data_IF_252900879479
#
_entry.id   IF_252900879479
#
_cell.length_a   1.000
_cell.length_b   1.000
_cell.length_c   1.000
_cell.angle_alpha   90.00
_cell.angle_beta   90.00
_cell.angle_gamma   90.00
#
_symmetry.space_group_name_H-M   'P 1'
#
loop_
_entity.id
_entity.type
_entity.pdbx_description
1 polymer ?
#
# COMPACT_ATOMS: atom_id res chain seq x y z
N UNK A 1 6.05 -7.95 -16.49
CA UNK A 1 4.80 -7.44 -17.83
C UNK A 1 3.43 -7.63 -18.09
N UNK A 2 2.49 -7.30 -16.85
CA UNK A 2 1.06 -7.53 -16.88
C UNK A 2 0.65 -6.88 -18.75
N UNK A 3 1.19 -7.69 -19.52
CA UNK A 3 0.10 -7.06 -20.83
C UNK A 3 -1.16 -7.50 -21.33
N UNK A 4 -2.36 -6.64 -21.32
CA UNK A 4 -4.00 -6.41 -21.64
C UNK A 4 -4.85 -7.57 -21.65
N UNK A 5 -4.50 -8.51 -20.89
CA UNK A 5 -5.41 -9.13 -20.28
C UNK A 5 -5.10 -10.34 -18.91
N UNK A 6 -5.91 -10.16 -17.54
CA UNK A 6 -6.14 -11.02 -16.92
C UNK A 6 -6.61 -12.09 -17.20
N UNK A 7 -6.46 -13.39 -17.57
CA UNK A 7 -6.69 -14.41 -17.91
C UNK A 7 -7.94 -14.94 -18.74
N UNK A 8 -8.97 -13.96 -18.22
CA UNK A 8 -10.34 -14.19 -18.24
C UNK A 8 -11.36 -13.19 -18.77
N UNK A 9 -10.93 -12.00 -19.71
CA UNK A 9 -11.64 -10.97 -20.06
C UNK A 9 -11.29 -9.76 -19.23
N UNK A 10 -11.17 -9.74 -17.96
CA UNK A 10 -11.47 -8.65 -17.01
C UNK A 10 -9.99 -7.72 -17.53
N UNK A 11 -9.95 -6.54 -17.30
CA UNK A 11 -9.36 -5.40 -17.38
C UNK A 11 -8.44 -5.46 -16.29
N UNK A 12 -6.87 -5.15 -16.59
CA UNK A 12 -6.41 -5.27 -15.28
C UNK A 12 -6.54 -4.23 -14.27
N UNK A 13 -5.77 -3.66 -13.12
CA UNK A 13 -6.51 -2.87 -12.79
C UNK A 13 -5.79 -1.58 -13.48
N UNK A 14 -4.37 -2.09 -13.83
CA UNK A 14 -3.02 -0.87 -14.85
C UNK A 14 -4.16 -0.30 -15.75
N UNK A 15 -4.91 -1.17 -16.43
CA UNK A 15 -6.10 -0.60 -17.71
C UNK A 15 -7.31 -0.27 -17.35
N UNK A 16 -7.98 -0.35 -15.86
CA UNK A 16 -8.71 0.50 -15.52
C UNK A 16 -8.81 1.79 -15.13
N UNK A 17 -7.34 2.07 -14.36
CA UNK A 17 -6.29 3.28 -14.02
C UNK A 17 -6.36 4.01 -15.32
N UNK A 18 -6.11 3.63 -16.24
CA UNK A 18 -5.49 4.45 -17.65
C UNK A 18 -7.00 4.79 -18.70
N UNK A 19 -8.06 4.09 -18.19
CA UNK A 19 -9.14 4.16 -18.88
C UNK A 19 -10.00 5.28 -17.50
N UNK A 20 -9.77 5.95 -16.88
CA UNK A 20 -9.92 6.64 -15.69
C UNK A 20 -10.66 6.55 -14.66
N UNK A 21 -11.08 5.41 -14.66
CA UNK A 21 -12.06 4.55 -13.85
C UNK A 21 -11.63 4.99 -11.74
N UNK A 22 -12.57 5.08 -11.16
CA UNK A 22 -12.48 5.60 -9.64
C UNK A 22 -11.69 4.66 -8.65
N UNK A 23 -12.27 3.10 -9.30
CA UNK A 23 -12.11 2.33 -8.34
C UNK A 23 -13.44 1.58 -8.18
N UNK A 24 -13.09 0.46 -7.15
CA UNK A 24 -14.82 -0.14 -6.59
C UNK A 24 -14.94 0.76 -5.61
N UNK A 25 -16.57 0.28 -4.95
CA UNK A 25 -16.86 0.80 -3.72
C UNK A 25 -15.89 -0.04 -2.58
N UNK A 26 -15.48 1.57 -1.81
CA UNK A 26 -14.53 0.92 -0.67
C UNK A 26 -15.48 0.06 0.10
N UNK A 27 -14.78 -0.82 0.91
CA UNK A 27 -15.14 -2.04 1.43
C UNK A 27 -14.63 -1.70 3.16
N UNK A 28 -13.78 -0.59 3.33
CA UNK A 28 -13.38 -0.08 4.49
C UNK A 28 -12.87 1.12 4.06
N UNK A 29 -12.69 2.08 4.98
CA UNK A 29 -12.37 3.39 5.23
C UNK A 29 -10.44 3.43 5.22
N UNK A 30 -10.14 3.59 4.39
CA UNK A 30 -8.23 3.56 4.89
C UNK A 30 -7.76 4.64 6.09
N UNK A 31 -8.46 5.50 5.81
CA UNK A 31 -8.06 6.57 6.71
C UNK A 31 -9.46 6.67 7.71
N UNK A 32 -9.70 7.26 9.12
CA UNK A 32 -10.71 7.38 9.76
C UNK A 32 -11.45 9.12 8.96
N UNK A 33 -12.62 9.52 8.80
CA UNK A 33 -13.64 10.54 8.93
C UNK A 33 -12.93 11.43 9.62
N UNK A 34 -12.76 12.71 9.94
CA UNK A 34 -11.42 13.87 10.41
C UNK A 34 -10.53 13.38 10.89
N UNK A 35 -9.44 12.77 10.43
CA UNK A 35 -8.40 12.56 11.01
C UNK A 35 -8.41 13.82 11.16
N UNK A 36 -7.56 13.66 12.56
CA UNK A 36 -7.05 15.19 13.46
C UNK A 36 -5.68 15.07 12.99
N UNK A 37 -4.90 16.23 14.16
CA UNK A 37 -3.99 16.80 14.52
C UNK A 37 -3.49 15.96 15.42
N UNK A 38 -2.33 15.15 15.38
CA UNK A 38 -1.18 15.34 14.90
C UNK A 38 -1.21 14.56 13.16
N UNK A 39 -1.92 13.51 13.44
CA UNK A 39 -1.74 12.59 12.07
C UNK A 39 -2.24 13.14 10.86
N UNK A 40 -2.70 14.03 10.53
CA UNK A 40 -3.18 14.74 9.63
C UNK A 40 -2.14 15.28 8.90
N UNK A 41 -1.26 16.06 9.45
CA UNK A 41 0.06 16.83 9.44
C UNK A 41 0.89 15.22 9.01
N UNK A 42 1.26 14.77 9.60
CA UNK A 42 2.51 13.67 9.72
C UNK A 42 2.00 12.74 7.89
N UNK A 43 0.88 12.76 7.73
CA UNK A 43 0.36 12.25 6.47
C UNK A 43 0.72 13.08 5.71
N UNK A 44 0.67 14.22 5.81
CA UNK A 44 0.97 14.95 4.57
C UNK A 44 2.45 15.37 4.61
N UNK A 45 3.15 15.14 5.60
CA UNK A 45 4.84 15.71 5.83
C UNK A 45 5.63 14.04 4.72
N UNK A 46 5.26 13.13 5.55
CA UNK A 46 5.52 11.93 4.77
C UNK A 46 5.38 11.77 3.27
N UNK A 47 4.18 12.32 2.64
CA UNK A 47 3.80 12.31 1.07
C UNK A 47 5.05 13.20 0.65
N UNK A 48 5.12 14.45 0.87
CA UNK A 48 6.09 15.65 0.85
C UNK A 48 7.77 15.19 0.71
N UNK A 49 7.81 14.59 2.25
CA UNK A 49 9.31 13.46 2.12
C UNK A 49 9.33 12.98 0.91
N UNK A 50 8.89 11.80 0.62
CA UNK A 50 8.67 11.00 -0.47
C UNK A 50 8.80 11.61 -1.97
N UNK A 51 8.10 12.50 -2.31
CA UNK A 51 8.25 13.10 -3.33
C UNK A 51 9.25 14.14 -3.30
N UNK A 52 9.59 14.78 -2.63
CA UNK A 52 10.74 15.62 -2.55
C UNK A 52 12.13 14.73 -3.18
N UNK A 53 12.10 13.35 -2.10
CA UNK A 53 13.39 12.85 -2.35
C UNK A 53 13.29 11.99 -3.76
N UNK A 54 12.10 11.69 -4.36
CA UNK A 54 11.85 11.33 -6.04
C UNK A 54 12.36 13.05 -6.79
N UNK A 55 12.26 13.88 -6.74
CA UNK A 55 12.49 15.25 -7.26
C UNK A 55 11.55 15.73 -7.70
N UNK A 56 9.88 14.96 -7.04
CA UNK A 56 8.70 15.99 -7.38
C UNK A 56 7.89 16.68 -7.25
N UNK A 57 8.02 17.59 -7.74
CA UNK A 57 7.49 19.18 -6.88
C UNK A 57 5.76 18.99 -6.45
N UNK A 58 5.33 19.71 -6.12
CA UNK A 58 4.12 19.69 -5.27
C UNK A 58 3.10 20.02 -6.91
N UNK A 59 3.39 21.13 -7.47
CA UNK A 59 2.36 21.63 -8.76
C UNK A 59 3.08 20.39 -9.67
N UNK A 60 3.46 19.43 -9.82
CA UNK A 60 4.10 18.12 -10.77
C UNK A 60 2.64 17.16 -10.35
N UNK A 61 1.29 17.67 -11.14
CA UNK A 61 0.29 16.48 -10.07
C UNK A 61 0.72 15.05 -11.34
N UNK A 62 1.21 15.50 -12.18
CA UNK A 62 0.96 14.58 -13.44
C UNK A 62 2.21 13.07 -13.01
N UNK A 63 3.25 13.81 -12.62
CA UNK A 63 4.59 13.11 -12.22
C UNK A 63 3.79 12.48 -10.59
N UNK A 64 3.17 13.27 -9.57
CA UNK A 64 2.81 12.81 -8.74
C UNK A 64 1.65 11.48 -9.15
N UNK A 65 0.70 11.72 -9.98
CA UNK A 65 -0.36 10.82 -9.86
C UNK A 65 0.64 9.53 -10.78
N UNK A 66 1.85 9.60 -11.74
CA UNK A 66 2.37 8.34 -11.99
C UNK A 66 3.11 8.00 -11.17
N UNK A 67 3.79 8.12 -10.09
CA UNK A 67 4.42 7.64 -9.18
C UNK A 67 3.35 7.14 -8.76
N UNK A 68 1.97 7.24 -7.89
CA UNK A 68 1.09 6.67 -7.49
C UNK A 68 0.69 5.44 -8.20
N UNK A 69 0.53 5.48 -9.51
CA UNK A 69 0.28 4.44 -10.42
C UNK A 69 1.03 3.43 -10.37
N UNK A 70 2.18 3.51 -10.10
CA UNK A 70 3.01 2.39 -9.81
C UNK A 70 2.58 1.47 -8.46
N UNK A 71 1.47 1.79 -7.51
CA UNK A 71 1.27 1.03 -7.05
C UNK A 71 0.46 -0.38 -7.48
N UNK A 72 -0.27 -0.68 -8.96
CA UNK A 72 -0.35 -1.26 -9.61
C UNK A 72 0.47 -2.36 -10.45
N UNK A 73 1.87 -1.98 -10.61
CA UNK A 73 2.62 -3.05 -10.43
C UNK A 73 3.38 -3.47 -9.94
N UNK A 74 2.71 -3.11 -8.36
CA UNK A 74 4.26 -3.53 -7.14
C UNK A 74 5.29 -3.00 -7.36
N UNK A 75 5.25 -1.86 -7.98
CA UNK A 75 6.37 -1.00 -8.08
C UNK A 75 7.35 -1.57 -8.92
N UNK A 76 7.25 -2.47 -9.65
CA UNK A 76 8.25 -3.80 -10.70
C UNK A 76 8.48 -4.59 -9.50
N UNK A 77 8.19 -5.22 -8.50
CA UNK A 77 9.04 -6.01 -7.79
C UNK A 77 7.77 -7.00 -8.50
N UNK A 78 9.08 -8.87 -8.13
CA UNK A 78 8.95 -9.71 -8.92
C UNK A 78 7.72 -10.68 -8.28
N UNK A 79 7.22 -10.39 -7.19
CA UNK A 79 6.08 -10.83 -6.20
C UNK A 79 5.14 -9.84 -5.82
N UNK A 80 4.03 -9.80 -5.98
CA UNK A 80 3.09 -9.24 -5.36
C UNK A 80 2.42 -11.15 -3.84
N UNK A 81 1.81 -9.94 -2.78
CA UNK A 81 1.59 -10.45 -1.92
C UNK A 81 0.13 -10.03 -1.86
N UNK A 82 -1.17 -10.74 -1.64
CA UNK A 82 -2.82 -10.32 -1.24
C UNK A 82 -2.82 -10.70 -0.28
N UNK A 83 -3.44 -9.73 1.33
CA UNK A 83 -3.94 -10.10 2.39
C UNK A 83 -5.34 -9.98 2.89
N UNK A 84 -6.15 -11.01 2.99
CA UNK A 84 -7.64 -11.29 3.09
C UNK A 84 -7.72 -11.43 4.61
N UNK A 85 -8.79 -11.00 5.13
CA UNK A 85 -9.59 -11.33 6.37
C UNK A 85 -10.73 -11.34 6.02
N UNK A 86 -11.59 -12.12 6.92
CA UNK A 86 -13.08 -12.23 7.26
C UNK A 86 -13.71 -10.97 7.58
N UNK A 87 -14.66 -10.46 6.82
CA UNK A 87 -15.30 -9.13 6.99
C UNK A 87 -16.03 -9.27 8.09
N UNK A 88 -16.51 -9.79 8.64
CA UNK A 88 -16.81 -10.08 10.29
C UNK A 88 -16.20 -9.69 11.40
N UNK A 89 -14.89 -9.71 10.70
CA UNK A 89 -13.40 -9.49 11.78
C UNK A 89 -13.43 -7.66 12.06
N UNK A 90 -13.52 -7.45 13.78
CA UNK A 90 -13.52 -6.18 14.36
C UNK A 90 -11.73 -5.40 14.58
N UNK A 91 -11.88 -4.33 15.21
CA UNK A 91 -10.63 -3.81 15.41
C UNK A 91 -9.72 -4.41 16.09
N UNK A 92 -9.93 -5.19 16.58
CA UNK A 92 -8.44 -6.16 17.43
C UNK A 92 -7.75 -7.21 16.54
N UNK A 93 -8.39 -7.85 15.01
CA UNK A 93 -8.15 -8.45 14.48
C UNK A 93 -7.40 -7.59 13.06
N UNK A 94 -7.43 -6.27 12.71
CA UNK A 94 -6.67 -5.16 12.13
C UNK A 94 -5.28 -5.43 13.08
N UNK A 95 -4.92 -5.36 14.23
CA UNK A 95 -3.48 -5.12 15.22
C UNK A 95 -3.34 -6.62 14.55
N UNK A 96 -4.34 -7.77 14.61
CA UNK A 96 -3.35 -8.89 14.12
C UNK A 96 -3.24 -9.21 12.75
N UNK A 97 -3.77 -8.56 11.62
CA UNK A 97 -2.95 -8.27 10.37
C UNK A 97 -2.11 -6.98 10.28
N UNK A 98 -1.92 -6.05 11.34
CA UNK A 98 -1.19 -5.42 11.05
C UNK A 98 0.98 -6.15 11.77
N UNK A 99 0.33 -6.91 13.17
CA UNK A 99 1.32 -7.85 13.36
C UNK A 99 2.02 -9.08 12.33
N UNK A 100 1.08 -9.44 12.13
CA UNK A 100 1.13 -10.36 10.77
C UNK A 100 2.18 -10.32 9.57
N UNK A 101 2.04 -8.88 8.71
CA UNK A 101 2.38 -8.05 7.54
C UNK A 101 3.51 -7.87 8.34
N UNK A 102 3.88 -7.13 9.87
CA UNK A 102 5.12 -6.74 9.62
C UNK A 102 6.13 -7.62 10.05
N UNK A 103 5.42 -9.04 10.93
CA UNK A 103 6.50 -10.56 10.98
C UNK A 103 6.98 -10.95 9.54
N UNK A 104 6.10 -10.84 8.68
CA UNK A 104 6.17 -11.22 7.37
C UNK A 104 7.45 -10.04 7.06
N UNK A 105 7.50 -8.68 6.88
CA UNK A 105 8.29 -8.36 5.91
C UNK A 105 9.45 -8.36 6.83
N UNK A 106 9.61 -8.52 8.24
CA UNK A 106 10.99 -8.40 8.96
C UNK A 106 11.50 -9.76 8.69
N UNK A 107 11.13 -10.68 8.43
CA UNK A 107 11.40 -12.37 7.60
C UNK A 107 11.88 -11.76 6.52
N UNK A 108 11.30 -10.91 5.87
CA UNK A 108 11.88 -10.74 4.63
C UNK A 108 13.09 -10.25 4.21
N UNK A 109 13.14 -9.32 5.56
CA UNK A 109 14.59 -8.57 5.50
C UNK A 109 15.95 -9.25 6.07
N UNK A 110 15.03 -10.57 6.69
CA UNK A 110 16.22 -11.69 7.42
C UNK A 110 17.20 -12.52 5.92
N UNK A 111 15.86 -12.75 5.09
CA UNK A 111 16.30 -13.15 3.62
C UNK A 111 17.30 -12.34 2.22
N UNK A 112 17.36 -10.82 3.13
CA UNK A 112 18.02 -9.99 1.99
C UNK A 112 16.65 -9.41 1.05
N UNK A 113 15.72 -9.33 1.29
CA UNK A 113 14.20 -8.89 0.46
C UNK A 113 14.11 -7.89 0.86
N UNK A 114 13.15 -6.78 0.03
CA UNK A 114 12.30 -5.78 0.63
C UNK A 114 11.37 -5.83 0.21
N UNK A 115 10.42 -5.30 0.97
CA UNK A 115 8.82 -5.24 1.06
C UNK A 115 8.53 -4.02 0.81
N UNK A 116 7.10 -3.80 0.38
CA UNK A 116 6.01 -2.18 0.80
C UNK A 116 4.80 -2.98 0.79
N UNK A 117 4.27 -2.89 1.94
CA UNK A 117 2.82 -3.20 2.04
C UNK A 117 1.92 -1.79 1.42
N UNK A 118 0.84 -2.49 0.91
CA UNK A 118 0.10 -1.46 -0.47
C UNK A 118 -1.63 -1.67 0.05
N UNK A 119 -1.85 -0.52 0.63
CA UNK A 119 -3.53 -0.55 1.05
C UNK A 119 -4.34 0.18 -0.44
N UNK A 120 -3.54 0.48 -1.27
CA UNK A 120 -3.89 0.87 -2.58
C UNK A 120 -4.20 -0.16 -3.30
N UNK A 121 -3.86 -1.80 -3.19
CA UNK A 121 -4.70 -2.49 -3.97
C UNK A 121 -6.45 -2.59 -3.71
N UNK A 122 -6.82 -2.09 -2.31
CA UNK A 122 -8.32 -2.09 -1.90
C UNK A 122 -8.95 -1.35 -2.72
N UNK A 123 -8.55 -0.30 -3.96
CA UNK A 123 -9.24 0.49 -4.42
C UNK A 123 -9.69 -0.10 -5.66
N UNK A 124 -9.12 -1.37 -6.25
CA UNK A 124 -9.28 -2.49 -7.43
C UNK A 124 -9.55 -3.88 -6.84
N UNK A 125 -10.42 -3.91 -5.84
CA UNK A 125 -10.38 -5.06 -5.00
C UNK A 125 -11.20 -6.37 -6.00
N UNK A 126 -12.33 -5.80 -6.41
CA UNK A 126 -12.81 -6.98 -7.58
C UNK A 126 -11.74 -7.43 -8.42
N UNK A 127 -11.40 -6.48 -9.19
CA UNK A 127 -10.28 -6.86 -10.42
C UNK A 127 -9.02 -7.86 -9.66
N UNK A 128 -8.78 -7.89 -8.03
CA UNK A 128 -7.99 -8.82 -7.67
C UNK A 128 -8.56 -10.13 -7.42
N UNK A 129 -9.70 -9.79 -6.91
CA UNK A 129 -10.65 -11.49 -6.43
C UNK A 129 -10.99 -11.97 -7.40
N UNK A 130 -11.50 -11.59 -9.17
CA UNK A 130 -11.19 -12.35 -10.28
C UNK A 130 -10.28 -12.74 -10.23
N UNK A 131 -8.90 -12.81 -10.10
CA UNK A 131 -7.53 -13.69 -10.33
C UNK A 131 -7.36 -14.18 -8.88
N UNK A 132 -7.20 -13.93 -7.68
CA UNK A 132 -7.15 -14.68 -6.26
C UNK A 132 -8.40 -15.70 -6.22
N UNK A 133 -9.19 -15.49 -6.43
CA UNK A 133 -10.84 -16.28 -6.30
C UNK A 133 -10.81 -16.13 -4.76
N UNK A 134 -10.54 -15.53 -3.58
CA UNK A 134 -10.63 -15.94 -2.25
C UNK A 134 -12.09 -16.52 -2.19
N UNK A 135 -12.03 -17.16 -0.85
CA UNK A 135 -13.78 -17.71 -0.11
C UNK A 135 -14.24 -16.83 -0.43
N UNK A 136 -15.63 -17.18 0.18
CA UNK A 136 -16.69 -16.27 -0.15
C UNK A 136 -16.90 -15.54 1.93
N UNK A 137 -17.12 -14.63 2.12
CA UNK A 137 -16.73 -13.89 3.24
C UNK A 137 -15.56 -13.01 3.79
N UNK A 138 -14.35 -13.51 2.70
CA UNK A 138 -13.33 -12.96 2.56
C UNK A 138 -13.21 -11.22 1.96
N UNK A 139 -12.17 -10.45 2.54
CA UNK A 139 -12.34 -9.01 2.27
C UNK A 139 -10.62 -8.56 1.97
N UNK A 140 -10.70 -7.81 0.84
CA UNK A 140 -8.87 -7.55 0.47
C UNK A 140 -8.54 -6.41 1.54
N UNK A 141 -7.97 -7.10 2.41
CA UNK A 141 -6.86 -5.43 3.70
C UNK A 141 -6.03 -4.70 2.41
N UNK A 142 -4.80 -5.80 1.82
CA UNK A 142 -3.78 -4.79 1.43
C UNK A 142 -3.02 -5.79 0.68
N UNK A 143 -2.62 -5.07 -0.82
CA UNK A 143 -1.40 -6.26 -1.10
C UNK A 143 0.14 -5.61 -0.93
N UNK A 144 1.00 -6.57 -0.86
CA UNK A 144 2.55 -6.51 -0.69
C UNK A 144 3.32 -6.64 -1.81
N UNK A 145 4.13 -5.81 -2.58
CA UNK A 145 5.79 -5.70 -3.22
C UNK A 145 6.64 -6.64 -2.01
N UNK A 146 7.11 -7.17 -2.84
CA UNK A 146 8.15 -8.22 -2.53
C UNK A 146 9.51 -8.12 -3.72
N UNK A 147 10.51 -8.18 -3.28
CA UNK A 147 11.68 -8.28 -4.16
C UNK A 147 13.20 -7.67 -3.84
N UNK A 148 14.14 -7.76 -4.18
CA UNK A 148 15.15 -7.35 -4.25
C UNK A 148 15.27 -5.95 -4.69
N UNK A 149 15.86 -5.07 -3.22
CA UNK A 149 16.23 -3.98 -3.28
C UNK A 149 17.03 -3.24 -4.46
N UNK A 150 16.88 -2.34 -5.29
CA UNK A 150 17.39 -1.33 -6.51
C UNK A 150 18.47 -0.22 -6.39
N UNK A 151 19.71 -0.81 -5.31
CA UNK A 151 20.31 0.00 -5.09
C UNK A 151 20.91 1.41 -5.97
N UNK A 152 21.02 2.65 -5.35
CA UNK A 152 21.20 3.74 -6.84
C UNK A 152 20.03 3.76 -7.17
N UNK A 153 18.74 3.57 -7.04
CA UNK A 153 17.24 4.28 -7.64
C UNK A 153 16.90 5.28 -6.45
N UNK A 154 17.03 6.86 -7.15
CA UNK A 154 15.96 7.84 -6.76
C UNK A 154 14.92 7.72 -5.85
N UNK A 155 14.82 7.85 -4.48
CA UNK A 155 13.52 7.76 -3.50
C UNK A 155 14.17 6.17 -2.51
N UNK A 156 14.87 5.43 -3.26
CA UNK A 156 15.32 4.18 -2.08
C UNK A 156 15.89 4.20 -0.73
N UNK A 157 16.43 5.40 -0.65
CA UNK A 157 16.80 5.71 1.06
C UNK A 157 16.17 6.84 1.67
N UNK A 158 14.51 6.91 1.13
CA UNK A 158 13.55 8.01 2.00
C UNK A 158 13.24 7.33 3.46
N UNK A 159 14.35 8.39 4.16
CA UNK A 159 13.66 8.14 5.30
C UNK A 159 12.67 8.95 5.85
N UNK A 160 11.49 8.38 5.94
CA UNK A 160 10.10 8.96 6.79
C UNK A 160 10.34 9.52 8.05
N UNK A 161 10.12 10.42 8.63
CA UNK A 161 10.32 10.42 9.94
C UNK A 161 9.47 9.94 10.89
N UNK A 162 9.77 9.62 12.18
CA UNK A 162 9.00 9.49 13.17
C UNK A 162 8.51 10.59 14.75
N UNK A 163 7.53 10.23 14.64
CA UNK A 163 7.22 10.69 16.14
C UNK A 163 8.34 10.40 16.93
N UNK A 164 8.30 11.70 18.17
CA UNK A 164 9.22 11.52 18.71
C UNK A 164 8.67 10.46 20.14
N UNK A 165 9.78 9.69 21.04
CA UNK A 165 9.45 8.44 21.77
C UNK A 165 8.51 9.01 22.96
N UNK A 166 8.72 10.41 23.38
CA UNK A 166 7.72 10.90 24.00
C UNK A 166 6.73 11.62 24.19
N UNK A 167 5.92 11.12 22.64
CA UNK A 167 4.66 11.45 22.28
C UNK A 167 4.01 10.28 22.07
N UNK A 168 4.34 9.21 22.24
CA UNK A 168 4.21 7.73 21.97
C UNK A 168 4.15 6.98 23.43
N UNK A 169 4.80 7.11 24.19
CA UNK A 169 5.56 6.43 25.91
C UNK A 169 5.20 7.41 26.72
N UNK A 170 4.70 6.51 27.64
CA UNK A 170 4.74 7.16 28.98
C UNK A 170 5.50 6.21 29.76
N UNK A 171 6.55 6.32 30.45
CA UNK A 171 6.88 5.37 31.84
C UNK A 171 6.31 5.64 32.52
N UNK A 172 6.31 4.90 33.54
CA UNK A 172 5.48 4.83 34.90
C UNK A 172 6.33 4.00 35.41
N UNK A 173 7.35 4.91 36.64
CA UNK A 173 7.78 4.80 37.87
C UNK A 173 7.39 4.30 39.18
#
# INVERSE_FOLDING_TARGET
>A
MCTKRCGHGVPCATSRLAAGDAGDVPQYPIYPEGLKSPYRERRFAAGEQLYAALGITREDRGARRNRFSRNWEFFGAPVGLFCYVDRDMGSAQWADLGMYLQTIMLLLRAEGLASCAQEAWSVYHETVDETVQPSDGLMLFCGMAIGYERTGVVGADVLIDRAPLSETVRFLV
#
